data_IF_368381212640
#
_entry.id   IF_368381212640
#
_cell.length_a   1.000
_cell.length_b   1.000
_cell.length_c   1.000
_cell.angle_alpha   90.00
_cell.angle_beta   90.00
_cell.angle_gamma   90.00
#
_symmetry.space_group_name_H-M   'P 1'
#
loop_
_entity.id
_entity.type
_entity.pdbx_description
1 polymer ?
#
# COMPACT_ATOMS: atom_id res chain seq x y z
N UNK A 1 39.83 8.46 22.54
CA UNK A 1 39.46 7.51 21.62
C UNK A 1 37.84 6.66 22.22
N UNK A 2 36.86 7.67 21.29
CA UNK A 2 35.26 7.02 21.56
C UNK A 2 35.47 5.27 20.51
N UNK A 3 34.88 4.65 21.18
CA UNK A 3 34.98 3.68 20.21
C UNK A 3 33.80 4.15 18.65
N UNK A 4 34.38 3.74 17.73
CA UNK A 4 33.47 3.85 15.85
C UNK A 4 32.48 2.75 16.45
N UNK A 5 31.30 3.89 16.57
CA UNK A 5 29.88 2.97 16.04
C UNK A 5 30.33 1.34 15.42
N UNK A 6 30.02 0.11 15.26
CA UNK A 6 29.85 -0.47 14.69
C UNK A 6 28.93 0.27 12.97
N UNK A 7 29.88 -0.40 11.99
CA UNK A 7 29.32 0.11 10.41
C UNK A 7 28.57 -1.06 10.24
N UNK A 8 26.70 -0.89 9.81
CA UNK A 8 26.17 -1.66 9.20
C UNK A 8 26.62 -2.80 8.74
N UNK A 9 26.46 -4.24 9.38
CA UNK A 9 26.68 -5.29 8.40
C UNK A 9 26.57 -4.76 7.12
N UNK A 10 28.16 -4.98 6.23
CA UNK A 10 27.15 -5.09 4.80
C UNK A 10 26.66 -5.62 4.22
N UNK A 11 25.51 -5.03 3.40
CA UNK A 11 24.58 -6.01 2.13
C UNK A 11 25.14 -7.18 1.92
N UNK A 12 25.33 -8.26 2.09
CA UNK A 12 25.36 -9.71 1.18
C UNK A 12 25.44 -9.16 0.06
N UNK A 13 26.16 -9.69 -0.87
CA UNK A 13 26.26 -9.22 -2.56
C UNK A 13 24.94 -9.69 -2.92
N UNK A 14 24.27 -10.59 -2.34
CA UNK A 14 23.11 -11.42 -2.93
C UNK A 14 21.66 -10.89 -2.38
N UNK A 15 21.64 -10.09 -1.37
CA UNK A 15 20.60 -9.40 -1.20
C UNK A 15 19.95 -8.34 -1.92
N UNK A 16 21.02 -7.40 -2.76
CA UNK A 16 19.83 -6.83 -3.79
C UNK A 16 19.41 -7.72 -4.80
N UNK A 17 19.94 -8.72 -5.15
CA UNK A 17 19.11 -9.47 -6.16
C UNK A 17 18.20 -10.20 -5.39
N UNK A 18 17.85 -10.85 -4.33
CA UNK A 18 16.81 -10.82 -3.62
C UNK A 18 15.37 -10.05 -3.51
N UNK A 19 15.93 -8.74 -3.73
CA UNK A 19 15.41 -7.85 -3.09
C UNK A 19 14.61 -7.32 -4.30
N UNK A 20 15.68 -7.55 -5.90
CA UNK A 20 15.27 -7.19 -7.24
C UNK A 20 14.12 -8.48 -7.63
N UNK A 21 14.39 -9.61 -7.28
CA UNK A 21 13.53 -11.08 -7.31
C UNK A 21 12.16 -10.50 -6.75
N UNK A 22 12.11 -9.85 -5.40
CA UNK A 22 10.50 -9.62 -5.16
C UNK A 22 10.10 -8.48 -5.63
N UNK A 23 10.79 -7.65 -5.71
CA UNK A 23 9.97 -6.53 -6.23
C UNK A 23 8.85 -6.73 -7.99
N UNK A 24 10.10 -8.07 -8.45
CA UNK A 24 9.76 -8.28 -10.00
C UNK A 24 8.33 -9.12 -9.72
N UNK A 25 8.09 -9.70 -8.77
CA UNK A 25 6.67 -10.54 -8.07
C UNK A 25 5.92 -9.53 -7.59
N UNK A 26 5.92 -8.45 -6.90
CA UNK A 26 5.24 -6.89 -6.86
C UNK A 26 4.64 -6.39 -7.89
N UNK A 27 5.28 -6.14 -8.74
CA UNK A 27 5.22 -5.55 -10.20
C UNK A 27 4.24 -5.90 -10.78
N UNK A 28 4.62 -7.64 -11.31
CA UNK A 28 4.22 -8.59 -12.37
C UNK A 28 3.39 -10.05 -11.46
N UNK A 29 4.54 -10.84 -10.61
CA UNK A 29 3.57 -11.72 -9.94
C UNK A 29 1.86 -11.63 -9.87
N UNK A 30 1.81 -10.35 -8.82
CA UNK A 30 0.80 -10.50 -7.82
C UNK A 30 -0.30 -9.77 -8.90
N UNK A 31 -0.14 -9.42 -10.14
CA UNK A 31 -1.09 -9.04 -11.35
C UNK A 31 -1.64 -10.17 -11.93
N UNK A 32 -1.17 -11.66 -11.91
CA UNK A 32 -1.32 -12.78 -12.77
C UNK A 32 -2.69 -13.44 -11.41
N UNK A 33 -3.32 -14.19 -12.92
CA UNK A 33 -4.45 -14.50 -12.33
C UNK A 33 -4.58 -16.26 -12.90
N UNK A 34 -3.87 -16.68 -13.83
CA UNK A 34 -3.66 -17.79 -14.55
C UNK A 34 -2.08 -18.22 -14.16
N UNK A 35 -2.31 -20.11 -13.61
CA UNK A 35 -1.20 -20.67 -12.98
C UNK A 35 -0.30 -21.08 -14.33
N UNK A 36 -0.48 -20.78 -15.71
CA UNK A 36 0.77 -20.86 -17.02
C UNK A 36 1.29 -20.08 -16.80
N UNK A 37 0.71 -18.71 -16.68
CA UNK A 37 1.29 -17.25 -16.53
C UNK A 37 2.21 -17.02 -15.17
N UNK A 38 1.87 -17.50 -14.35
CA UNK A 38 2.61 -17.86 -12.70
C UNK A 38 3.82 -18.78 -13.11
N UNK A 39 3.78 -19.62 -13.56
CA UNK A 39 5.05 -20.43 -13.49
C UNK A 39 5.95 -20.37 -14.54
N UNK A 40 5.43 -19.47 -16.16
CA UNK A 40 6.36 -18.66 -17.08
C UNK A 40 7.23 -17.55 -16.34
N UNK A 41 6.78 -16.65 -15.34
CA UNK A 41 7.31 -15.56 -14.72
C UNK A 41 8.10 -16.00 -13.70
N UNK A 42 7.92 -17.08 -13.02
CA UNK A 42 8.96 -17.90 -12.17
C UNK A 42 10.47 -18.38 -12.97
N UNK A 43 9.72 -19.21 -14.21
CA UNK A 43 11.40 -19.92 -14.86
C UNK A 43 11.45 -18.46 -15.40
N UNK A 44 10.99 -17.63 -16.00
CA UNK A 44 11.88 -16.46 -16.35
C UNK A 44 12.66 -15.65 -15.42
N UNK A 45 11.99 -15.58 -14.21
CA UNK A 45 12.97 -14.75 -13.29
C UNK A 45 13.85 -15.82 -13.22
N UNK A 46 14.18 -17.07 -13.04
CA UNK A 46 15.05 -17.82 -12.42
C UNK A 46 16.30 -18.22 -13.66
N UNK A 47 15.92 -17.56 -14.66
CA UNK A 47 16.70 -17.56 -15.70
C UNK A 47 17.49 -16.45 -16.22
N UNK A 48 16.74 -15.24 -15.92
CA UNK A 48 17.10 -14.15 -15.53
C UNK A 48 17.96 -14.26 -14.34
N UNK A 49 17.79 -14.55 -13.75
CA UNK A 49 18.69 -14.40 -12.45
C UNK A 49 20.24 -15.10 -12.42
N UNK A 50 19.93 -15.89 -13.04
CA UNK A 50 21.15 -16.75 -13.61
C UNK A 50 21.89 -16.24 -14.38
N UNK A 51 21.43 -15.63 -15.66
CA UNK A 51 21.74 -15.60 -16.71
C UNK A 51 22.68 -13.89 -16.31
N UNK A 52 22.20 -12.64 -15.68
CA UNK A 52 22.35 -11.49 -15.70
C UNK A 52 22.93 -11.26 -13.78
N UNK A 53 22.73 -11.70 -13.09
CA UNK A 53 23.33 -11.48 -11.65
C UNK A 53 23.89 -12.50 -11.65
N UNK A 54 24.63 -14.22 -12.37
CA UNK A 54 25.79 -15.03 -11.84
C UNK A 54 25.35 -15.65 -11.07
N UNK A 55 24.20 -15.66 -10.14
CA UNK A 55 24.01 -15.99 -9.41
C UNK A 55 23.19 -17.75 -9.30
N UNK A 56 23.13 -18.89 -8.52
CA UNK A 56 22.28 -19.92 -8.69
C UNK A 56 21.29 -19.77 -7.91
N UNK A 57 20.00 -20.10 -8.64
CA UNK A 57 18.91 -19.53 -8.31
C UNK A 57 18.40 -20.14 -6.92
N UNK A 58 18.44 -21.63 -6.94
CA UNK A 58 18.48 -22.25 -6.14
C UNK A 58 19.17 -22.42 -4.67
N UNK A 59 20.48 -21.85 -4.74
CA UNK A 59 21.59 -21.46 -3.82
C UNK A 59 21.07 -20.02 -2.89
N UNK A 60 20.52 -19.23 -4.06
CA UNK A 60 20.06 -17.86 -3.44
C UNK A 60 19.20 -17.49 -2.49
N UNK A 61 17.89 -18.72 -2.82
CA UNK A 61 16.54 -18.78 -2.26
C UNK A 61 16.38 -20.10 -1.24
N UNK A 62 17.83 -20.30 -0.61
CA UNK A 62 17.63 -22.17 -0.41
C UNK A 62 17.48 -21.85 0.90
N UNK A 63 17.06 -21.04 1.70
CA UNK A 63 16.55 -20.74 3.19
C UNK A 63 15.19 -20.51 3.19
N UNK A 64 14.28 -20.89 1.87
CA UNK A 64 13.28 -20.07 1.99
C UNK A 64 12.47 -21.80 1.64
N UNK A 65 13.37 -22.57 0.90
CA UNK A 65 13.26 -23.71 0.56
C UNK A 65 12.84 -25.22 1.11
N UNK A 66 11.75 -24.99 1.44
CA UNK A 66 11.13 -26.46 2.21
C UNK A 66 11.84 -27.75 2.35
N UNK A 67 11.99 -27.97 1.05
CA UNK A 67 12.23 -29.25 0.02
C UNK A 67 14.01 -29.95 0.50
N UNK A 68 13.98 -31.11 0.73
CA UNK A 68 15.55 -31.22 0.92
C UNK A 68 16.30 -31.77 0.12
N UNK A 69 15.38 -31.57 -1.18
CA UNK A 69 16.73 -31.84 -2.33
C UNK A 69 17.21 -30.45 -2.66
N UNK A 70 16.33 -29.06 -1.99
CA UNK A 70 17.15 -27.91 -2.12
C UNK A 70 17.00 -27.19 -3.75
N UNK A 71 15.55 -28.02 -4.18
CA UNK A 71 15.36 -27.25 -5.55
C UNK A 71 14.22 -26.42 -4.74
N UNK A 72 14.33 -25.04 -5.24
CA UNK A 72 13.36 -24.02 -5.02
C UNK A 72 11.83 -23.75 -6.20
N UNK A 73 10.93 -24.14 -5.54
CA UNK A 73 9.85 -24.14 -6.03
C UNK A 73 9.08 -22.58 -5.84
N UNK A 74 8.32 -22.54 -7.29
CA UNK A 74 7.50 -21.20 -6.77
C UNK A 74 6.26 -20.89 -5.00
N UNK A 75 6.12 -21.46 -4.94
CA UNK A 75 5.46 -21.62 -3.69
C UNK A 75 6.44 -21.29 -2.26
N UNK A 76 7.51 -21.81 -2.48
CA UNK A 76 8.47 -21.19 -1.50
C UNK A 76 8.96 -19.91 -1.38
N UNK A 77 8.99 -19.00 -2.98
CA UNK A 77 9.03 -18.08 -3.30
C UNK A 77 7.69 -16.98 -2.75
N UNK A 78 6.87 -17.88 -2.05
CA UNK A 78 5.83 -16.71 -1.27
C UNK A 78 6.30 -16.02 0.22
N UNK A 79 6.94 -16.70 0.81
CA UNK A 79 7.65 -16.89 1.90
C UNK A 79 8.83 -15.89 1.22
N UNK A 80 9.37 -15.04 0.10
CA UNK A 80 9.83 -13.85 0.04
C UNK A 80 9.06 -12.67 0.32
N UNK A 81 9.70 -11.95 1.53
CA UNK A 81 9.06 -11.12 2.05
C UNK A 81 10.05 -10.01 1.76
N UNK A 82 9.91 -8.86 1.60
CA UNK A 82 10.27 -7.36 2.10
C UNK A 82 9.51 -6.20 3.15
N UNK A 83 10.08 -5.43 3.65
CA UNK A 83 8.71 -4.43 4.58
C UNK A 83 9.56 -3.80 5.56
N UNK A 84 8.78 -2.95 6.19
CA UNK A 84 9.15 -1.83 7.18
C UNK A 84 8.93 -2.32 8.15
N UNK A 85 8.24 -3.40 8.56
CA UNK A 85 7.30 -4.01 9.56
C UNK A 85 7.51 -4.69 10.86
N UNK A 86 8.71 -5.07 10.12
CA UNK A 86 9.32 -6.05 11.49
C UNK A 86 9.48 -5.34 12.80
N UNK A 87 10.35 -4.28 12.71
CA UNK A 87 10.41 -3.20 13.84
C UNK A 87 9.06 -2.16 13.99
N UNK A 88 7.99 -2.30 14.51
CA UNK A 88 7.21 -1.74 14.18
C UNK A 88 7.06 -0.53 15.55
N UNK A 89 7.53 -0.74 16.03
CA UNK A 89 7.49 -0.19 17.18
C UNK A 89 8.24 1.00 17.47
N UNK A 90 9.22 0.80 16.21
CA UNK A 90 10.24 2.09 15.63
C UNK A 90 9.14 3.14 15.14
N UNK A 91 10.12 4.63 15.25
CA UNK A 91 9.52 5.80 14.66
C UNK A 91 9.52 5.01 12.56
N UNK A 92 8.17 6.04 12.19
CA UNK A 92 8.07 5.19 10.84
C UNK A 92 9.09 5.72 10.31
N UNK A 93 9.89 6.47 10.59
CA UNK A 93 11.31 7.20 9.54
C UNK A 93 12.96 6.25 9.76
N UNK A 94 12.11 5.18 10.80
CA UNK A 94 13.78 5.02 11.05
C UNK A 94 13.85 3.50 10.37
N UNK A 95 12.42 3.24 10.51
CA UNK A 95 12.07 1.27 9.85
C UNK A 95 12.79 1.61 8.53
N UNK A 96 13.77 0.47 8.51
CA UNK A 96 14.34 -0.08 7.24
C UNK A 96 13.49 -0.79 6.76
N UNK A 97 13.26 -0.69 5.19
CA UNK A 97 13.08 -1.72 4.23
C UNK A 97 13.80 -3.25 3.94
N UNK A 98 13.53 -4.40 4.43
CA UNK A 98 14.22 -5.36 4.42
C UNK A 98 13.58 -6.55 4.27
N UNK A 99 14.27 -7.57 4.51
CA UNK A 99 13.94 -9.01 4.07
C UNK A 99 13.62 -9.53 5.02
N UNK A 100 12.22 -9.99 5.27
CA UNK A 100 11.47 -10.96 6.59
C UNK A 100 12.19 -11.85 6.38
N UNK A 101 13.72 -12.41 7.54
CA UNK A 101 14.05 -13.52 7.76
C UNK A 101 13.16 -14.97 7.69
N UNK A 102 11.87 -14.42 9.02
CA UNK A 102 11.42 -15.85 8.90
C UNK A 102 9.46 -15.35 8.86
N UNK A 103 8.99 -15.97 8.37
CA UNK A 103 7.34 -16.31 8.38
C UNK A 103 7.01 -16.09 9.71
N UNK A 104 7.32 -17.14 10.50
CA UNK A 104 7.09 -17.48 11.88
C UNK A 104 7.29 -16.22 12.64
N UNK A 105 8.45 -15.18 12.39
CA UNK A 105 8.89 -14.13 13.33
C UNK A 105 7.64 -12.89 12.62
N UNK A 106 7.61 -13.64 11.76
CA UNK A 106 6.53 -12.31 11.08
C UNK A 106 5.08 -12.82 11.54
N UNK A 107 4.60 -13.59 11.59
CA UNK A 107 3.14 -14.10 12.32
C UNK A 107 3.12 -13.38 13.89
N UNK A 108 4.29 -13.58 14.73
CA UNK A 108 4.14 -13.22 16.00
C UNK A 108 3.61 -11.54 16.22
N UNK A 109 4.71 -11.28 15.23
CA UNK A 109 4.83 -9.46 15.28
C UNK A 109 3.30 -9.21 14.50
N UNK A 110 2.98 -9.89 13.99
CA UNK A 110 1.36 -9.29 12.97
C UNK A 110 0.28 -9.82 14.22
N UNK A 111 0.12 -10.71 15.02
CA UNK A 111 -0.17 -11.23 16.43
C UNK A 111 -0.59 -10.34 17.25
N UNK A 112 0.76 -9.53 17.21
CA UNK A 112 0.44 -8.74 18.83
C UNK A 112 0.07 -7.19 18.09
N UNK A 113 0.25 -6.72 17.31
CA UNK A 113 -0.31 -5.79 16.46
C UNK A 113 -2.13 -5.53 16.28
N UNK A 114 -2.33 -7.30 15.96
CA UNK A 114 -3.94 -7.22 16.23
C UNK A 114 -4.12 -6.91 17.19
N UNK A 115 -3.69 -7.89 18.40
CA UNK A 115 -4.27 -7.43 19.79
C UNK A 115 -3.92 -6.29 20.13
N UNK A 116 -2.55 -5.28 19.98
CA UNK A 116 -2.70 -3.91 20.53
C UNK A 116 -4.13 -3.13 19.59
N UNK A 117 -3.91 -3.25 18.05
CA UNK A 117 -4.87 -2.61 17.28
C UNK A 117 -6.60 -2.19 18.14
N UNK A 118 -6.47 -4.37 18.48
CA UNK A 118 -8.07 -4.77 19.33
C UNK A 118 -7.95 -3.89 20.79
N UNK A 119 -7.84 -3.72 21.42
CA UNK A 119 -7.46 -3.28 22.89
C UNK A 119 -7.81 -1.26 22.40
N UNK A 120 -7.28 -0.44 21.39
CA UNK A 120 -7.72 0.58 20.98
C UNK A 120 -8.64 0.97 20.31
N UNK A 121 -9.24 0.09 19.38
CA UNK A 121 -10.30 -0.30 18.54
C UNK A 121 -11.43 -0.10 19.19
N UNK A 122 -12.60 1.06 18.35
CA UNK A 122 -13.85 0.26 18.85
C UNK A 122 -14.49 -0.21 17.83
N UNK A 123 -13.72 -0.58 16.68
CA UNK A 123 -14.47 -2.14 15.96
C UNK A 123 -13.17 -3.09 16.08
N UNK A 124 -13.30 -3.96 16.77
CA UNK A 124 -12.23 -4.94 16.72
C UNK A 124 -11.90 -5.89 16.09
N UNK A 125 -10.94 -6.52 15.04
CA UNK A 125 -10.94 -7.16 13.84
C UNK A 125 -11.04 -8.40 14.39
N UNK A 126 -11.97 -9.59 13.95
CA UNK A 126 -11.94 -10.96 14.32
C UNK A 126 -11.16 -11.34 13.07
N UNK A 127 -10.04 -11.96 13.01
CA UNK A 127 -9.12 -12.51 12.12
C UNK A 127 -8.06 -13.60 13.16
N UNK A 128 -7.63 -14.47 12.32
CA UNK A 128 -6.57 -15.04 12.34
C UNK A 128 -5.28 -15.22 11.97
N UNK A 129 -3.99 -14.82 12.18
CA UNK A 129 -3.01 -14.53 11.32
C UNK A 129 -2.33 -15.84 11.20
N UNK A 130 -2.15 -16.04 9.66
CA UNK A 130 -1.42 -17.29 8.70
C UNK A 130 -1.18 -16.74 7.79
N UNK A 131 -0.23 -17.58 6.90
CA UNK A 131 0.78 -17.10 6.15
C UNK A 131 -0.35 -16.22 5.14
N UNK A 132 -1.28 -16.71 4.42
CA UNK A 132 -2.43 -16.27 3.37
C UNK A 132 -2.06 -14.13 4.00
N UNK A 133 -2.45 -14.30 5.31
CA UNK A 133 -3.14 -12.68 6.12
C UNK A 133 -1.43 -12.48 5.77
N UNK A 134 -0.24 -12.78 6.24
CA UNK A 134 0.63 -12.47 5.95
C UNK A 134 1.35 -12.16 4.54
N UNK A 135 0.92 -12.70 3.48
CA UNK A 135 1.43 -12.67 2.49
C UNK A 135 0.57 -10.99 1.81
N UNK A 136 -0.84 -11.00 1.89
CA UNK A 136 -1.62 -9.75 2.00
C UNK A 136 -0.82 -8.45 2.89
N UNK A 137 -0.65 -8.60 3.91
CA UNK A 137 -0.42 -7.49 4.71
C UNK A 137 0.32 -7.38 4.34
N UNK A 138 2.00 -7.95 3.90
CA UNK A 138 3.17 -7.66 3.44
C UNK A 138 2.70 -6.51 2.49
N UNK A 139 2.06 -7.03 1.00
CA UNK A 139 2.01 -6.59 0.12
C UNK A 139 1.24 -5.19 0.41
N UNK A 140 0.67 -5.01 1.34
CA UNK A 140 -0.34 -3.81 1.53
C UNK A 140 0.83 -3.02 2.57
N UNK A 141 1.47 -3.01 3.51
CA UNK A 141 2.49 -2.34 4.58
C UNK A 141 3.67 -1.63 3.22
N UNK A 142 3.86 -3.00 2.25
CA UNK A 142 4.59 -2.10 1.11
C UNK A 142 4.18 -1.18 0.39
N UNK A 143 2.26 -1.34 -0.31
CA UNK A 143 2.41 -0.20 -0.58
C UNK A 143 1.85 1.35 0.40
N UNK A 144 1.51 1.12 1.18
CA UNK A 144 1.30 2.34 2.10
C UNK A 144 2.64 2.73 2.77
N UNK A 145 3.53 2.54 2.32
CA UNK A 145 5.17 2.79 2.78
C UNK A 145 5.93 3.63 1.12
N UNK A 146 5.38 3.79 0.25
CA UNK A 146 5.71 4.27 -0.80
C UNK A 146 4.66 5.69 -1.25
N UNK A 147 5.23 6.27 -1.25
CA UNK A 147 4.59 7.74 -1.24
C UNK A 147 3.29 7.60 -3.36
N UNK A 148 2.57 8.17 -2.60
CA UNK A 148 1.10 7.60 -3.10
C UNK A 148 0.69 6.05 -3.87
N UNK A 149 1.19 5.42 -2.99
CA UNK A 149 0.94 4.00 -3.25
C UNK A 149 -0.75 3.78 -3.01
N UNK A 150 -1.28 3.49 -4.24
CA UNK A 150 -2.58 3.16 -3.69
C UNK A 150 -3.03 1.21 -4.39
N UNK A 151 -4.15 1.03 -3.79
CA UNK A 151 -4.38 -0.76 -4.32
C UNK A 151 -5.85 -0.43 -4.50
N UNK A 152 -5.70 -1.44 -5.46
CA UNK A 152 -7.27 -2.36 -5.43
C UNK A 152 -7.29 -3.68 -5.33
N UNK A 153 -8.00 -3.86 -3.97
CA UNK A 153 -7.89 -5.13 -3.52
C UNK A 153 -9.45 -6.19 -3.91
N UNK A 154 -8.92 -7.12 -4.94
CA UNK A 154 -10.42 -7.88 -5.24
C UNK A 154 -10.31 -8.95 -4.94
N UNK A 155 -11.30 -9.51 -4.35
CA UNK A 155 -11.54 -10.83 -3.50
C UNK A 155 -13.11 -10.87 -3.43
N UNK A 156 -13.35 -11.92 -2.71
CA UNK A 156 -14.55 -12.50 -2.57
C UNK A 156 -14.91 -11.94 -0.97
N UNK A 157 -16.33 -12.06 -0.90
CA UNK A 157 -17.21 -11.00 0.47
C UNK A 157 -16.39 -12.59 1.24
N UNK A 158 -16.07 -11.66 2.68
CA UNK A 158 -15.13 -12.54 3.69
C UNK A 158 -14.01 -12.88 3.41
N UNK A 159 -13.48 -12.51 2.19
CA UNK A 159 -11.87 -13.05 2.17
C UNK A 159 -10.51 -11.79 2.93
N UNK A 160 -11.60 -11.11 3.85
CA UNK A 160 -10.32 -10.48 5.18
C UNK A 160 -9.72 -8.96 4.22
N UNK A 161 -9.89 -8.53 2.79
CA UNK A 161 -9.62 -7.45 2.35
C UNK A 161 -9.42 -6.00 3.68
N UNK A 162 -11.10 -5.53 4.26
CA UNK A 162 -10.81 -4.56 5.17
C UNK A 162 -10.41 -5.04 6.16
N UNK A 163 -10.67 -5.94 7.21
CA UNK A 163 -9.00 -6.49 8.47
C UNK A 163 -7.50 -6.29 7.95
N UNK A 164 -7.72 -6.65 6.79
CA UNK A 164 -5.44 -6.54 6.20
C UNK A 164 -5.62 -4.88 6.14
N UNK A 165 -6.54 -4.52 5.61
CA UNK A 165 -5.92 -3.06 5.16
C UNK A 165 -5.91 -2.23 6.60
N UNK A 166 -6.92 -2.37 7.46
CA UNK A 166 -6.81 -1.65 8.84
C UNK A 166 -5.76 -2.40 9.17
N UNK A 167 -5.40 -3.19 9.88
CA UNK A 167 -3.73 -4.22 10.28
C UNK A 167 -2.87 -2.86 9.74
N UNK A 168 -3.07 -3.26 8.28
CA UNK A 168 -2.08 -2.38 7.45
C UNK A 168 -1.64 -1.17 8.06
N UNK A 169 -2.72 -0.54 8.05
CA UNK A 169 -2.72 1.29 8.28
C UNK A 169 -1.81 1.32 9.70
N UNK A 170 -2.60 0.27 10.80
CA UNK A 170 -1.72 0.56 11.66
C UNK A 170 -0.82 0.08 12.17
N UNK A 171 0.15 -0.92 11.45
CA UNK A 171 1.50 -1.41 11.81
C UNK A 171 2.32 -0.13 11.29
N UNK A 172 1.88 0.28 9.73
CA UNK A 172 2.62 1.84 9.32
C UNK A 172 2.11 2.81 10.14
N UNK A 173 1.60 2.88 10.81
CA UNK A 173 1.69 4.49 12.03
C UNK A 173 0.66 5.29 11.35
N UNK A 174 -0.56 4.97 10.19
CA UNK A 174 -0.80 5.98 9.32
C UNK A 174 -2.64 5.84 9.83
N UNK A 175 -3.37 7.19 9.27
CA UNK A 175 -4.46 7.38 9.77
C UNK A 175 -5.64 6.65 9.10
N UNK A 176 -6.36 5.72 9.11
CA UNK A 176 -7.22 5.35 8.40
C UNK A 176 -8.80 6.09 8.44
N UNK A 177 -8.91 6.44 7.69
CA UNK A 177 -10.20 6.76 7.25
C UNK A 177 -11.20 5.62 6.36
N UNK A 178 -13.06 5.71 6.83
CA UNK A 178 -13.54 4.84 6.12
C UNK A 178 -15.23 5.33 6.38
N UNK A 179 -15.68 6.16 5.02
CA UNK A 179 -16.62 6.31 5.07
C UNK A 179 -18.14 5.66 5.47
N UNK A 180 -19.03 5.90 6.39
CA UNK A 180 -19.87 5.72 7.58
C UNK A 180 -21.44 6.06 6.34
N UNK A 181 -21.63 4.84 5.48
CA UNK A 181 -22.78 5.39 4.04
C UNK A 181 -23.94 5.17 4.90
N UNK A 182 -24.86 6.18 5.10
CA UNK A 182 -26.10 6.03 5.96
C UNK A 182 -27.18 6.01 4.22
N UNK A 183 -28.93 6.43 5.13
CA UNK A 183 -29.27 5.77 3.91
C UNK A 183 -29.41 7.02 2.78
N UNK A 184 -29.06 8.35 3.69
CA UNK A 184 -29.41 9.48 3.63
C UNK A 184 -27.81 10.39 2.99
N UNK A 185 -26.98 8.95 2.73
CA UNK A 185 -25.72 10.18 2.58
C UNK A 185 -25.55 9.94 1.23
N UNK A 186 -25.05 11.30 0.77
CA UNK A 186 -25.00 11.45 -0.52
C UNK A 186 -24.23 11.80 -1.13
N UNK A 187 -23.75 12.97 -2.44
CA UNK A 187 -22.47 13.82 -3.09
C UNK A 187 -22.02 14.66 -2.10
N UNK A 188 -22.65 15.18 -1.41
CA UNK A 188 -22.25 16.46 -0.54
C UNK A 188 -21.16 15.90 0.68
N UNK A 189 -21.62 14.65 1.08
CA UNK A 189 -21.53 14.12 2.36
C UNK A 189 -20.06 13.31 2.09
N UNK A 190 -20.10 12.79 0.72
CA UNK A 190 -18.81 12.39 0.03
C UNK A 190 -17.81 13.30 -0.15
N UNK A 191 -18.38 14.58 -1.21
CA UNK A 191 -17.07 15.01 -0.99
C UNK A 191 -16.34 15.78 -0.09
N UNK A 192 -17.73 16.04 1.76
CA UNK A 192 -16.85 16.23 3.02
C UNK A 192 -16.18 15.46 3.43
N UNK A 193 -16.44 14.28 3.15
CA UNK A 193 -14.91 13.11 3.33
C UNK A 193 -13.73 13.05 2.65
N UNK A 194 -13.61 13.33 1.61
CA UNK A 194 -12.83 13.46 0.18
C UNK A 194 -11.92 15.09 1.05
N UNK A 195 -12.84 15.93 1.35
CA UNK A 195 -11.56 17.17 1.23
C UNK A 195 -11.35 16.89 2.84
N UNK A 196 -12.09 16.25 4.16
CA UNK A 196 -11.15 15.04 5.06
C UNK A 196 -9.77 14.89 5.32
N UNK A 197 -10.03 14.17 4.11
CA UNK A 197 -8.65 12.83 3.79
C UNK A 197 -7.50 13.83 2.76
N UNK A 198 -7.99 14.57 2.36
CA UNK A 198 -7.21 15.63 1.78
C UNK A 198 -6.55 16.73 2.66
N UNK A 199 -7.23 17.26 3.50
CA UNK A 199 -6.93 18.33 4.49
C UNK A 199 -6.20 17.31 5.64
N UNK A 200 -6.24 15.93 5.49
CA UNK A 200 -5.36 15.10 6.47
C UNK A 200 -3.64 14.98 6.08
N UNK A 201 -3.90 14.64 4.78
CA UNK A 201 -2.32 14.36 3.76
C UNK A 201 -2.11 15.49 3.14
N UNK A 202 -2.61 16.09 2.89
CA UNK A 202 -1.92 17.78 2.59
C UNK A 202 -1.50 18.65 3.58
N UNK A 203 -2.41 19.46 4.21
CA UNK A 203 -2.49 20.65 5.18
C UNK A 203 -1.62 19.62 5.89
N UNK A 204 -1.87 18.74 6.72
CA UNK A 204 -1.33 18.08 8.19
C UNK A 204 -0.10 17.07 8.01
N UNK A 205 -0.03 16.81 6.68
CA UNK A 205 1.17 16.05 6.28
C UNK A 205 1.21 14.56 6.63
N UNK A 206 -0.07 14.08 7.42
CA UNK A 206 -0.04 12.74 7.76
C UNK A 206 -0.38 12.09 7.14
N UNK A 207 0.11 10.52 6.85
CA UNK A 207 0.10 9.66 6.21
C UNK A 207 -1.48 8.89 6.50
N UNK A 208 -2.38 9.26 5.38
CA UNK A 208 -3.29 8.69 5.30
C UNK A 208 -4.19 7.56 4.39
N UNK A 209 -4.87 6.66 4.70
CA UNK A 209 -5.16 5.42 4.34
C UNK A 209 -6.71 5.78 3.63
N UNK A 210 -7.31 6.04 2.62
CA UNK A 210 -8.82 6.45 2.38
C UNK A 210 -9.42 5.02 1.74
N UNK A 211 -9.69 4.25 2.58
CA UNK A 211 -10.52 2.69 2.34
C UNK A 211 -12.35 2.80 1.96
N UNK A 212 -12.44 2.35 0.81
CA UNK A 212 -13.63 2.20 -0.01
C UNK A 212 -14.19 0.85 -0.55
N UNK A 213 -14.96 0.40 -0.05
CA UNK A 213 -15.46 -1.17 -0.65
C UNK A 213 -16.80 -0.82 -1.83
N UNK A 214 -16.68 -1.70 -2.56
CA UNK A 214 -17.71 -1.52 -3.37
C UNK A 214 -19.26 -1.32 -2.77
N UNK A 215 -19.63 -1.98 -1.60
CA UNK A 215 -20.70 -2.04 -0.86
C UNK A 215 -21.20 -0.51 -0.78
N UNK A 216 -20.12 0.50 -0.43
CA UNK A 216 -19.77 1.82 -0.12
C UNK A 216 -20.52 2.90 -1.40
N UNK A 217 -20.62 2.23 -2.51
CA UNK A 217 -20.17 3.16 -3.53
C UNK A 217 -21.88 3.15 -4.30
N UNK A 218 -22.72 4.02 -3.88
CA UNK A 218 -24.03 3.74 -4.16
C UNK A 218 -24.19 4.71 -5.53
N UNK A 219 -23.57 6.02 -5.87
CA UNK A 219 -23.38 6.47 -7.07
C UNK A 219 -22.22 6.59 -7.36
N UNK A 220 -22.15 6.19 -8.86
CA UNK A 220 -21.04 5.81 -10.12
C UNK A 220 -20.56 7.57 -9.93
N UNK A 221 -20.65 8.65 -9.99
CA UNK A 221 -20.31 9.85 -9.74
C UNK A 221 -19.24 9.70 -8.08
N UNK A 222 -19.15 9.01 -7.21
CA UNK A 222 -17.94 8.57 -5.94
C UNK A 222 -16.51 8.03 -7.10
N UNK A 223 -17.15 6.68 -7.47
CA UNK A 223 -15.92 6.37 -8.55
C UNK A 223 -15.51 7.45 -9.60
N UNK A 224 -15.85 8.14 -10.01
CA UNK A 224 -15.72 9.63 -11.17
C UNK A 224 -14.70 10.29 -10.06
N UNK A 225 -15.02 10.43 -8.75
CA UNK A 225 -14.29 11.50 -7.73
C UNK A 225 -13.01 10.83 -7.67
N UNK A 226 -13.05 9.19 -6.86
CA UNK A 226 -11.66 8.29 -6.57
C UNK A 226 -11.12 8.12 -8.19
N UNK A 227 -11.50 8.13 -9.32
CA UNK A 227 -11.06 8.59 -10.23
C UNK A 227 -9.98 9.28 -11.02
N UNK A 228 -10.49 10.85 -10.27
CA UNK A 228 -9.58 12.12 -10.53
C UNK A 228 -8.68 12.02 -9.42
N UNK A 229 -8.77 11.71 -7.81
CA UNK A 229 -8.25 12.06 -7.06
C UNK A 229 -7.03 10.83 -7.23
N UNK A 230 -7.25 9.53 -8.43
CA UNK A 230 -6.30 9.07 -8.70
C UNK A 230 -5.15 8.90 -9.72
N UNK A 231 -5.65 9.85 -10.71
CA UNK A 231 -5.07 10.79 -11.76
C UNK A 231 -3.95 11.86 -11.88
N UNK A 232 -4.99 12.78 -11.32
CA UNK A 232 -4.68 14.27 -10.69
C UNK A 232 -4.58 14.42 -9.21
N UNK A 233 -4.44 14.16 -8.39
CA UNK A 233 -4.43 14.30 -6.90
C UNK A 233 -5.74 14.91 -6.44
N UNK A 234 -6.77 15.40 -7.11
CA UNK A 234 -7.66 16.29 -6.95
C UNK A 234 -9.08 16.17 -7.71
N UNK A 235 -10.25 16.73 -7.08
CA UNK A 235 -11.68 16.30 -7.38
C UNK A 235 -11.97 18.00 -8.04
N UNK A 236 -12.20 18.26 -9.17
CA UNK A 236 -12.56 19.29 -9.91
C UNK A 236 -13.32 19.80 -9.04
N UNK A 237 -13.50 21.03 -8.81
CA UNK A 237 -14.58 21.95 -7.80
C UNK A 237 -14.93 21.81 -6.93
N UNK A 238 -13.68 20.80 -6.21
CA UNK A 238 -14.02 20.42 -4.85
C UNK A 238 -14.22 21.34 -3.53
N UNK A 239 -13.06 22.09 -3.75
CA UNK A 239 -13.34 23.56 -2.74
C UNK A 239 -13.29 24.44 -3.49
N UNK A 240 -14.63 25.45 -2.16
CA UNK A 240 -14.75 26.41 -2.38
C UNK A 240 -13.53 27.75 -2.17
N UNK A 241 -13.84 28.93 -2.80
CA UNK A 241 -12.56 29.68 -3.06
C UNK A 241 -11.96 30.23 -1.59
N UNK A 242 -12.51 30.27 -0.29
CA UNK A 242 -12.49 30.34 1.00
C UNK A 242 -11.72 29.31 1.60
N UNK A 243 -12.15 28.05 1.41
CA UNK A 243 -11.48 26.71 1.81
C UNK A 243 -10.10 26.81 0.82
N UNK A 244 -9.95 26.53 -0.51
CA UNK A 244 -8.90 26.66 -1.24
C UNK A 244 -8.03 27.69 -0.18
N UNK A 245 -8.50 28.72 -0.06
CA UNK A 245 -7.35 29.92 1.01
C UNK A 245 -6.66 29.26 2.15
N UNK A 246 -7.72 28.68 2.58
CA UNK A 246 -7.39 27.96 3.88
C UNK A 246 -6.26 26.77 3.41
N UNK A 247 -6.68 26.51 2.75
CA UNK A 247 -5.35 25.42 2.55
C UNK A 247 -3.99 26.20 2.09
N UNK A 248 -4.14 27.13 1.34
CA UNK A 248 -2.89 27.80 0.61
C UNK A 248 -2.35 28.44 1.93
N UNK A 249 -2.86 28.94 2.74
CA UNK A 249 -2.13 29.76 3.93
C UNK A 249 -1.54 28.24 4.98
N UNK A 250 -2.27 26.92 4.97
CA UNK A 250 -1.67 26.03 5.66
C UNK A 250 -0.38 25.34 5.00
N UNK A 251 -0.12 25.45 3.55
CA UNK A 251 0.93 24.91 3.50
C UNK A 251 2.22 25.94 3.04
N UNK A 252 1.72 27.49 3.16
CA UNK A 252 3.09 28.89 2.66
C UNK A 252 3.90 28.18 3.61
N UNK A 253 4.03 28.21 4.70
CA UNK A 253 5.13 28.31 5.80
C UNK A 253 6.54 26.89 5.10
N UNK A 254 5.25 25.88 4.51
CA UNK A 254 6.81 24.80 4.31
C UNK A 254 7.09 25.00 3.03
N UNK A 255 6.24 25.79 1.88
CA UNK A 255 7.07 26.02 1.01
C UNK A 255 8.52 27.50 1.25
N UNK A 256 7.74 28.66 1.77
CA UNK A 256 8.38 29.37 2.05
C UNK A 256 10.23 28.97 2.91
N UNK A 257 10.29 28.10 3.17
CA UNK A 257 11.47 27.33 3.36
C UNK A 257 12.71 26.67 2.41
N UNK A 258 11.95 26.53 1.48
CA UNK A 258 12.71 26.27 0.19
C UNK A 258 12.95 27.25 -0.20
N UNK A 259 14.26 27.29 -0.72
CA UNK A 259 15.11 28.60 -2.22
C UNK A 259 14.73 28.37 -2.82
N UNK A 260 14.06 29.62 -3.33
CA UNK A 260 13.66 29.71 -4.94
C UNK A 260 12.14 29.76 -4.98
N UNK A 261 11.48 29.16 -3.85
CA UNK A 261 10.30 28.53 -3.97
C UNK A 261 9.22 29.75 -4.43
N UNK A 262 7.97 29.45 -5.44
CA UNK A 262 7.11 30.35 -5.93
C UNK A 262 5.73 30.33 -4.94
N UNK A 263 5.30 31.54 -4.34
CA UNK A 263 4.62 31.40 -3.71
C UNK A 263 3.10 32.12 -4.26
N UNK A 264 3.32 31.76 -5.38
CA UNK A 264 1.39 32.64 -6.03
C UNK A 264 0.72 31.40 -5.35
N UNK A 265 -0.46 31.74 -5.07
CA UNK A 265 -1.57 30.78 -4.94
C UNK A 265 -1.82 29.68 -5.67
N UNK A 266 -1.42 29.68 -6.88
CA UNK A 266 -2.25 28.62 -7.57
C UNK A 266 -0.26 27.65 -7.47
N UNK A 267 1.04 28.33 -7.53
CA UNK A 267 1.94 27.06 -7.11
C UNK A 267 1.68 26.62 -5.57
N UNK A 268 1.02 27.31 -4.44
CA UNK A 268 0.86 26.76 -3.43
C UNK A 268 0.01 25.63 -3.13
N UNK A 269 -1.58 25.93 -3.88
CA UNK A 269 -2.43 25.15 -4.16
C UNK A 269 -1.74 23.80 -4.58
N UNK A 270 -0.91 24.11 -5.75
CA UNK A 270 -0.27 22.53 -6.32
C UNK A 270 0.52 21.99 -5.37
N UNK A 271 1.20 22.57 -4.57
CA UNK A 271 2.34 21.83 -3.13
C UNK A 271 0.92 21.59 -2.70
N UNK A 272 -0.08 21.60 -2.12
CA UNK A 272 -1.32 21.11 -1.11
C UNK A 272 -1.56 19.50 -2.23
N UNK A 273 -2.14 20.38 -3.61
CA UNK A 273 -2.49 18.74 -3.86
C UNK A 273 -0.91 17.81 -3.85
N UNK A 274 -0.10 17.92 -4.48
CA UNK A 274 0.86 16.48 -4.77
C UNK A 274 1.13 16.28 -3.03
N UNK A 275 1.32 17.14 -2.14
CA UNK A 275 1.91 16.49 -0.74
C UNK A 275 0.28 15.97 -0.48
N UNK A 276 -0.75 16.23 -0.88
CA UNK A 276 -2.08 15.29 -0.49
C UNK A 276 -2.00 14.00 -1.25
N UNK A 277 -1.37 13.99 -2.44
CA UNK A 277 -1.35 12.50 -3.04
C UNK A 277 0.09 11.45 -2.35
N UNK A 278 1.40 12.49 -2.18
CA UNK A 278 2.19 11.79 -1.78
C UNK A 278 2.06 11.12 -0.59
N UNK A 279 1.18 11.22 0.63
CA UNK A 279 0.61 11.34 1.78
C UNK A 279 -0.56 10.44 1.76
N UNK A 280 -1.65 10.11 0.83
CA UNK A 280 -2.83 9.69 0.62
C UNK A 280 -2.79 8.35 0.03
N UNK A 281 -3.04 7.26 0.63
CA UNK A 281 -3.45 5.77 -0.08
C UNK A 281 -4.83 5.94 0.15
N UNK A 282 -5.15 5.54 -1.47
CA UNK A 282 -6.29 5.03 -1.55
C UNK A 282 -6.72 3.72 -1.91
N UNK A 283 -7.05 2.92 -0.96
CA UNK A 283 -7.52 1.31 -0.79
C UNK A 283 -8.96 0.97 -1.56
N UNK A 284 -9.26 0.22 -3.04
CA UNK A 284 -10.29 -0.06 -3.26
C UNK A 284 -10.61 -1.12 -2.84
N UNK A 285 -11.95 -1.59 -1.74
CA UNK A 285 -11.85 -3.37 -2.01
C UNK A 285 -13.27 -3.64 -2.82
N UNK A 286 -12.80 -4.15 -4.25
CA UNK A 286 -14.06 -4.71 -5.05
C UNK A 286 -14.51 -5.85 -5.06
N UNK A 287 -15.56 -6.65 -5.14
CA UNK A 287 -15.78 -8.22 -5.41
C UNK A 287 -15.79 -8.34 -7.00
N UNK A 288 -14.57 -9.60 -7.47
CA UNK A 288 -15.11 -9.57 -9.01
C UNK A 288 -16.44 -10.24 -9.24
N UNK A 289 -17.38 -10.24 -8.61
CA UNK A 289 -18.12 -11.17 -8.80
C UNK A 289 -19.15 -10.13 -9.69
N UNK A 290 -19.94 -10.58 -11.03
CA UNK A 290 -20.56 -9.89 -11.70
C UNK A 290 -20.35 -9.01 -12.46
N UNK A 291 -20.96 -8.23 -13.17
CA UNK A 291 -20.86 -7.62 -14.49
C UNK A 291 -20.16 -6.34 -14.09
N UNK A 292 -20.67 -5.60 -12.28
CA UNK A 292 -20.15 -4.66 -12.52
C UNK A 292 -19.37 -4.51 -11.82
N UNK A 293 -18.09 -5.15 -11.49
CA UNK A 293 -16.71 -4.38 -11.30
C UNK A 293 -16.00 -4.78 -12.74
N UNK A 294 -16.02 -4.98 -14.15
CA UNK A 294 -15.64 -5.16 -15.28
C UNK A 294 -16.07 -4.08 -15.70
N UNK A 295 -17.32 -3.12 -16.09
CA UNK A 295 -18.04 -2.45 -16.03
C UNK A 295 -16.58 -0.97 -15.56
N UNK A 296 -17.21 -1.18 -14.43
CA UNK A 296 -16.06 0.18 -13.35
C UNK A 296 -14.66 0.03 -14.24
N UNK A 297 -14.25 -0.88 -14.33
CA UNK A 297 -12.89 -0.85 -15.10
C UNK A 297 -12.65 -0.18 -16.11
N UNK A 298 -13.98 -0.55 -16.95
CA UNK A 298 -13.47 -0.13 -18.01
C UNK A 298 -13.97 1.62 -18.40
N UNK A 299 -14.82 1.68 -17.27
CA UNK A 299 -15.16 3.33 -17.38
C UNK A 299 -13.99 3.96 -16.59
N UNK A 300 -13.75 3.74 -15.29
CA UNK A 300 -12.20 4.60 -14.62
C UNK A 300 -10.95 3.60 -14.65
N UNK A 301 -9.92 4.04 -15.65
CA UNK A 301 -9.19 3.12 -15.77
C UNK A 301 -7.85 3.27 -15.31
N UNK A 302 -8.36 4.29 -14.36
CA UNK A 302 -7.19 4.75 -12.74
C UNK A 302 -7.11 4.19 -12.15
N UNK A 303 -8.43 3.33 -12.08
CA UNK A 303 -8.04 2.01 -10.65
C UNK A 303 -7.26 0.72 -11.22
N UNK A 304 -7.09 1.07 -12.41
CA UNK A 304 -6.14 -0.32 -12.92
C UNK A 304 -4.53 0.84 -13.02
N UNK A 305 -4.44 1.37 -13.51
CA UNK A 305 -3.24 2.22 -13.85
C UNK A 305 -2.34 2.88 -13.19
N UNK A 306 -3.25 3.36 -11.94
CA UNK A 306 -2.74 4.17 -10.75
C UNK A 306 -2.80 3.27 -9.25
N UNK A 307 -2.91 1.62 -9.19
CA UNK A 307 -3.24 1.11 -7.73
C UNK A 307 -2.44 -0.12 -8.37
N UNK A 308 -1.68 -0.74 -7.43
CA UNK A 308 -1.36 -2.37 -6.89
C UNK A 308 -2.56 -3.22 -6.99
N UNK A 309 -2.70 -4.13 -8.11
CA UNK A 309 -3.69 -5.02 -8.39
C UNK A 309 -3.38 -6.26 -6.62
N UNK A 310 -4.39 -6.56 -6.35
CA UNK A 310 -3.81 -7.43 -5.03
C UNK A 310 -4.98 -8.46 -4.96
N UNK A 311 -4.47 -9.68 -5.40
CA UNK A 311 -5.64 -10.77 -5.62
C UNK A 311 -5.92 -11.70 -3.94
N UNK A 312 -7.40 -11.50 -3.67
CA UNK A 312 -7.57 -12.24 -2.35
C UNK A 312 -8.20 -13.30 -2.58
N UNK A 313 -7.16 -14.36 -3.08
CA UNK A 313 -7.50 -16.04 -3.69
C UNK A 313 -6.97 -17.22 -2.78
#
# INVERSE_FOLDING_TARGET
MQPHAPVPDAITATEPVRLWVHEIYRVFYDRLTDKEDCAWLFELIKVTTELQFKENFNSLFRHLCSSKEGKVSEDDLRNLMFGTYMNYEEAPAERLYDEVESIETFEVIADKCLMEYNTFSKSPIDMVIFRYVLEHLSRLCRILSMPGGNALLVGVGGSGRQSVTKLAAFITGQWLFQPEITKNYGLNDWREDIKRVMKSAGAEGKGTVFLVTDTQIKEECFLEDIDNLLNSGEVPNLFAVDEKQEKIEAVRPLVEKEEGADLSPLSLFSYFVKRSSENMHIIIAMSPIGNAFRVRLRQFPSLINCCTIDWFQ
#
